data_IF_688807754337
#
_entry.id   IF_688807754337
#
_cell.length_a   1.000
_cell.length_b   1.000
_cell.length_c   1.000
_cell.angle_alpha   90.00
_cell.angle_beta   90.00
_cell.angle_gamma   90.00
#
_symmetry.space_group_name_H-M   'P 1'
#
loop_
_entity.id
_entity.type
_entity.pdbx_description
1 polymer ?
#
# COMPACT_ATOMS: atom_id res chain seq x y z
N UNK A 1 -11.06 7.24 -12.45
CA UNK A 1 -12.07 6.58 -11.29
C UNK A 1 -11.39 7.16 -9.91
N UNK A 2 -11.08 7.12 -8.93
CA UNK A 2 -10.98 7.52 -7.53
C UNK A 2 -10.67 6.33 -6.78
N UNK A 3 -9.41 6.13 -6.38
CA UNK A 3 -8.47 4.96 -5.62
C UNK A 3 -8.19 5.75 -4.29
N UNK A 4 -7.87 5.44 -3.00
CA UNK A 4 -6.87 5.42 -1.96
C UNK A 4 -5.96 4.32 -2.23
N UNK A 5 -4.82 4.70 -1.45
CA UNK A 5 -3.66 4.34 -0.47
C UNK A 5 -3.53 4.91 0.69
N UNK A 6 -3.77 3.66 1.86
CA UNK A 6 -3.56 4.26 3.40
C UNK A 6 -2.30 3.26 3.82
N UNK A 7 -1.01 4.08 4.58
CA UNK A 7 -0.19 3.61 4.86
C UNK A 7 -0.24 4.02 6.63
N UNK A 8 -1.44 3.68 7.50
CA UNK A 8 -1.10 4.26 8.73
C UNK A 8 -0.60 4.06 9.60
N UNK A 9 -0.20 4.28 10.81
CA UNK A 9 0.44 3.70 11.99
C UNK A 9 -0.29 2.71 12.46
N UNK A 10 0.38 1.28 12.25
CA UNK A 10 -0.69 0.43 12.33
C UNK A 10 -1.24 -0.05 13.70
N UNK A 11 -1.84 -0.65 13.86
CA UNK A 11 -2.68 -0.61 15.18
C UNK A 11 -1.91 -1.09 16.68
N UNK A 12 -1.68 -0.09 17.47
CA UNK A 12 -0.37 -0.13 18.57
C UNK A 12 0.68 0.20 18.18
N UNK A 13 1.19 0.90 17.03
CA UNK A 13 2.65 1.84 16.69
C UNK A 13 2.69 2.88 16.73
N UNK A 14 1.12 3.44 17.08
CA UNK A 14 1.07 5.05 16.67
C UNK A 14 2.25 5.84 17.70
N UNK A 15 3.20 5.05 18.69
CA UNK A 15 4.39 5.80 19.45
C UNK A 15 5.53 5.73 18.53
N UNK A 16 5.51 4.74 17.61
CA UNK A 16 6.59 5.46 16.70
C UNK A 16 7.23 7.11 15.78
N UNK A 17 5.52 7.37 15.99
CA UNK A 17 5.52 8.23 14.53
C UNK A 17 5.20 9.46 15.33
N UNK A 18 6.02 10.80 15.02
CA UNK A 18 5.65 12.18 15.83
C UNK A 18 4.04 12.26 16.64
N UNK A 19 3.74 12.17 15.93
CA UNK A 19 1.86 12.25 16.33
C UNK A 19 1.51 11.70 17.11
N UNK A 20 2.13 10.61 17.51
CA UNK A 20 1.62 9.33 18.39
C UNK A 20 0.14 9.26 19.07
N UNK A 21 -0.67 9.44 17.70
CA UNK A 21 -1.86 9.02 17.74
C UNK A 21 -2.28 8.36 16.85
N UNK A 22 -3.25 7.33 17.63
CA UNK A 22 -3.63 5.93 17.30
C UNK A 22 -5.10 6.05 16.09
N UNK A 23 -4.78 5.50 15.54
CA UNK A 23 -5.62 5.44 14.19
C UNK A 23 -6.83 4.91 14.48
N UNK A 24 -8.31 5.41 14.35
CA UNK A 24 -9.43 4.61 14.50
C UNK A 24 -9.64 3.71 13.36
N UNK A 25 -9.51 2.74 13.28
CA UNK A 25 -9.33 1.54 12.26
C UNK A 25 -10.80 1.32 11.48
N UNK A 26 -11.95 1.18 12.22
CA UNK A 26 -13.07 1.46 11.81
C UNK A 26 -13.27 2.07 11.16
N UNK A 27 -13.46 3.50 11.74
CA UNK A 27 -13.53 4.94 10.58
C UNK A 27 -12.77 4.71 9.36
N UNK A 28 -11.58 4.60 9.58
CA UNK A 28 -10.90 4.07 8.42
C UNK A 28 -11.15 3.73 7.39
N UNK A 29 -11.62 2.21 7.79
CA UNK A 29 -11.94 1.52 7.05
C UNK A 29 -13.34 1.60 6.69
N UNK A 30 -14.57 2.26 7.21
CA UNK A 30 -15.63 2.88 6.65
C UNK A 30 -14.98 3.96 5.74
N UNK A 31 -13.92 5.34 6.06
CA UNK A 31 -13.19 6.02 4.73
C UNK A 31 -13.59 5.22 3.68
N UNK A 32 -12.60 4.35 3.71
CA UNK A 32 -11.94 3.82 2.63
C UNK A 32 -13.17 3.42 1.88
N UNK A 33 -14.42 2.39 2.11
CA UNK A 33 -15.80 2.06 1.76
C UNK A 33 -16.36 2.96 0.75
N UNK A 34 -16.48 4.00 1.83
CA UNK A 34 -16.97 5.10 1.04
C UNK A 34 -17.07 6.19 0.17
N UNK A 35 -15.95 6.62 0.63
CA UNK A 35 -15.28 7.37 -0.77
C UNK A 35 -14.53 7.22 -1.53
N UNK A 36 -14.00 5.86 -1.72
CA UNK A 36 -13.01 5.17 -2.44
C UNK A 36 -13.67 3.90 -3.28
N UNK A 37 -15.35 4.07 -3.51
CA UNK A 37 -15.95 2.50 -3.99
C UNK A 37 -14.95 1.90 -5.44
N UNK A 38 -14.39 2.77 -5.87
CA UNK A 38 -13.63 2.16 -7.50
C UNK A 38 -12.30 1.16 -6.91
N UNK A 39 -12.01 1.34 -5.58
CA UNK A 39 -11.07 0.54 -5.16
C UNK A 39 -10.19 0.99 -3.92
N UNK A 40 -9.23 0.43 -3.13
CA UNK A 40 -8.52 1.02 -2.03
C UNK A 40 -7.41 0.10 -1.83
N UNK A 41 -6.05 0.38 -1.35
CA UNK A 41 -5.25 -0.46 -0.46
C UNK A 41 -4.80 0.20 0.50
N UNK A 42 -4.48 -0.99 1.74
CA UNK A 42 -4.63 -0.74 2.78
C UNK A 42 -3.14 -1.57 3.82
N UNK A 43 -1.87 -0.86 4.04
CA UNK A 43 -1.22 -1.37 4.65
C UNK A 43 -1.51 -1.77 6.19
N UNK A 44 -0.84 -2.71 6.26
CA UNK A 44 -0.88 -2.92 7.68
C UNK A 44 0.26 -4.40 8.40
N UNK A 45 0.27 -4.86 9.60
CA UNK A 45 0.59 -6.13 10.14
C UNK A 45 -0.07 -7.14 9.93
N UNK A 46 0.59 -8.04 9.93
CA UNK A 46 0.29 -9.70 10.27
C UNK A 46 -0.74 -9.78 11.26
N UNK A 47 0.05 -9.77 12.50
CA UNK A 47 -0.53 -9.41 13.76
C UNK A 47 -2.21 -8.82 14.12
N UNK A 48 -1.88 -7.67 12.96
CA UNK A 48 -3.69 -7.22 12.94
C UNK A 48 -4.82 -7.37 12.38
N UNK A 49 -4.46 -8.28 11.56
CA UNK A 49 -5.64 -8.79 10.63
C UNK A 49 -6.62 -9.85 11.03
N UNK A 50 -6.59 -9.85 12.40
CA UNK A 50 -7.65 -10.88 13.25
C UNK A 50 -8.88 -9.71 13.50
N UNK A 51 -8.25 -8.42 13.72
CA UNK A 51 -8.92 -7.26 14.13
C UNK A 51 -9.78 -6.56 13.25
N UNK A 52 -8.65 -6.22 12.36
CA UNK A 52 -9.16 -5.18 10.97
C UNK A 52 -10.24 -6.33 10.05
N UNK A 53 -9.78 -7.79 9.48
CA UNK A 53 -11.08 -8.34 8.76
C UNK A 53 -11.89 -8.41 9.08
N UNK A 54 -12.65 -8.62 9.90
CA UNK A 54 -13.94 -8.28 10.82
C UNK A 54 -14.64 -6.91 10.12
N UNK A 55 -13.88 -6.11 10.11
CA UNK A 55 -14.48 -4.60 9.77
C UNK A 55 -14.09 -4.19 8.17
N UNK A 56 -13.94 -5.15 7.17
CA UNK A 56 -13.62 -5.36 5.85
C UNK A 56 -15.04 -5.65 5.58
N UNK A 57 -15.77 -5.42 4.33
CA UNK A 57 -16.36 -6.69 3.51
C UNK A 57 -15.78 -7.28 3.11
N UNK A 58 -16.47 -8.57 2.15
CA UNK A 58 -16.44 -9.20 2.07
C UNK A 58 -15.30 -10.03 0.79
N UNK A 59 -15.92 -8.94 -0.06
CA UNK A 59 -15.06 -9.29 -1.06
C UNK A 59 -13.36 -8.49 -1.36
N UNK A 60 -12.77 -7.89 -0.14
CA UNK A 60 -11.63 -7.54 0.46
C UNK A 60 -10.15 -8.79 0.36
N UNK A 61 -9.33 -8.88 -0.53
CA UNK A 61 -8.81 -9.35 -0.31
C UNK A 61 -7.09 -9.09 0.38
N UNK A 62 -6.64 -10.21 0.92
CA UNK A 62 -5.20 -10.00 1.48
C UNK A 62 -4.09 -10.37 0.57
N UNK A 63 -2.95 -9.07 0.37
CA UNK A 63 -2.12 -9.25 -0.30
C UNK A 63 -0.98 -9.62 0.22
N UNK A 64 0.85 -9.62 -0.28
CA UNK A 64 1.82 -9.50 0.76
C UNK A 64 2.60 -8.98 0.24
N UNK A 65 3.24 -7.82 0.73
CA UNK A 65 4.36 -7.35 1.02
C UNK A 65 5.44 -8.44 1.73
N UNK A 66 6.31 -9.05 0.87
CA UNK A 66 7.27 -9.82 1.15
C UNK A 66 8.57 -9.29 1.21
N UNK A 67 9.76 -9.14 2.49
CA UNK A 67 10.99 -8.34 2.70
C UNK A 67 11.81 -9.83 2.73
N UNK A 68 12.47 -9.77 1.54
CA UNK A 68 13.66 -10.48 1.49
C UNK A 68 14.73 -10.01 2.79
N UNK A 69 15.14 -9.17 2.87
CA UNK A 69 15.72 -8.76 4.13
C UNK A 69 14.66 -8.10 5.15
N UNK A 70 14.93 -8.72 6.62
CA UNK A 70 14.52 -8.23 7.64
C UNK A 70 15.53 -8.04 8.50
N UNK A 71 15.25 -7.77 9.79
CA UNK A 71 16.41 -7.77 11.41
C UNK A 71 15.61 -8.34 11.66
N UNK A 72 16.22 -9.83 12.21
CA UNK A 72 16.02 -11.03 12.94
C UNK A 72 16.28 -10.57 14.40
N UNK A 73 15.46 -10.75 15.20
CA UNK A 73 15.04 -10.24 16.48
C UNK A 73 15.26 -11.12 17.45
N UNK A 74 16.53 -11.40 18.47
CA UNK A 74 16.63 -12.26 19.71
C UNK A 74 15.03 -12.33 20.23
N UNK A 75 14.37 -13.51 20.82
CA UNK A 75 13.41 -13.67 21.14
C UNK A 75 12.41 -13.99 20.32
N UNK A 76 12.41 -14.10 18.71
CA UNK A 76 11.50 -13.91 18.12
C UNK A 76 11.51 -14.98 17.03
N UNK A 77 10.98 -15.95 17.65
CA UNK A 77 11.02 -17.65 17.34
C UNK A 77 10.45 -17.40 15.61
N UNK A 78 9.82 -16.74 15.25
CA UNK A 78 8.97 -16.61 13.69
C UNK A 78 9.44 -15.20 13.06
N UNK A 79 10.21 -14.77 12.06
CA UNK A 79 10.07 -13.00 11.81
C UNK A 79 8.88 -12.64 11.25
N UNK A 80 9.05 -11.69 11.36
CA UNK A 80 7.95 -10.87 10.97
C UNK A 80 8.84 -10.58 9.12
N UNK A 81 8.63 -11.49 8.26
CA UNK A 81 8.97 -10.92 6.71
C UNK A 81 8.57 -10.50 6.03
N UNK A 82 7.29 -10.39 5.91
CA UNK A 82 5.82 -9.97 5.03
C UNK A 82 5.14 -8.92 5.92
N UNK A 83 4.43 -8.47 5.58
CA UNK A 83 3.36 -7.44 5.27
C UNK A 83 2.31 -7.30 5.00
N UNK A 84 0.97 -7.51 5.07
CA UNK A 84 -0.47 -8.28 4.41
C UNK A 84 -0.56 -6.41 4.06
N UNK A 85 -1.14 -6.08 2.78
CA UNK A 85 -2.18 -5.10 2.04
C UNK A 85 -3.28 -5.61 1.90
N UNK A 86 -4.16 -5.26 2.54
CA UNK A 86 -5.86 -5.69 1.86
C UNK A 86 -6.12 -4.63 1.25
N UNK A 87 -6.84 -5.50 0.08
CA UNK A 87 -7.16 -4.74 -0.95
C UNK A 87 -8.73 -5.10 -1.46
N UNK A 88 -9.18 -3.93 -1.74
CA UNK A 88 -10.63 -3.91 -2.41
C UNK A 88 -10.55 -3.11 -3.75
N UNK A 89 -11.84 -3.83 -4.52
CA UNK A 89 -11.97 -3.46 -6.09
C UNK A 89 -10.81 -3.44 -7.08
N UNK A 90 -10.84 -1.59 -7.14
CA UNK A 90 -9.74 -2.00 -8.50
C UNK A 90 -10.45 -2.10 -9.98
N UNK A 91 -9.41 -1.18 -11.17
CA UNK A 91 -9.74 -1.23 -12.26
C UNK A 91 -9.91 -2.86 -13.04
N UNK A 92 -10.66 -3.67 -13.64
CA UNK A 92 -10.22 -4.71 -14.36
C UNK A 92 -9.41 -3.94 -15.18
N UNK A 93 -8.35 -5.29 -15.08
CA UNK A 93 -7.38 -4.84 -16.28
C UNK A 93 -7.90 -6.01 -18.17
N UNK A 94 -7.97 -5.76 -19.39
CA UNK A 94 -7.48 -6.05 -19.98
C UNK A 94 -7.02 -7.30 -20.53
N UNK A 95 -7.71 -8.73 -21.23
CA UNK A 95 -6.69 -9.43 -21.26
C UNK A 95 -5.46 -10.01 -21.87
N UNK A 96 -5.13 -9.15 -22.38
CA UNK A 96 -4.13 -8.44 -23.48
C UNK A 96 -2.91 -8.16 -22.50
N UNK A 97 -3.01 -7.86 -21.41
CA UNK A 97 -2.00 -7.45 -19.83
C UNK A 97 -1.71 -8.62 -19.52
N UNK A 98 -0.71 -8.63 -18.29
CA UNK A 98 -0.59 -9.35 -17.69
C UNK A 98 -1.08 -9.69 -15.92
N UNK A 99 -1.30 -10.42 -15.72
CA UNK A 99 -2.06 -10.73 -14.70
C UNK A 99 -1.14 -10.09 -13.53
N UNK A 100 -1.34 -9.59 -12.07
CA UNK A 100 -0.10 -8.76 -11.67
C UNK A 100 -0.45 -9.41 -10.44
N UNK A 101 0.57 -10.50 -9.40
CA UNK A 101 0.53 -11.25 -8.58
C UNK A 101 0.40 -10.80 -6.86
N UNK A 102 -0.43 -11.38 -6.50
CA UNK A 102 -1.44 -10.79 -5.21
C UNK A 102 -0.04 -10.88 -3.70
N UNK A 103 1.33 -10.86 -4.56
CA UNK A 103 2.57 -10.73 -3.20
C UNK A 103 3.50 -9.59 -3.95
N UNK A 104 4.45 -9.06 -3.51
CA UNK A 104 5.45 -8.15 -4.22
C UNK A 104 6.31 -8.47 -3.30
N UNK A 105 7.85 -8.54 -3.69
CA UNK A 105 8.98 -8.82 -2.86
C UNK A 105 9.96 -7.61 -3.25
N UNK A 106 10.31 -7.31 -1.96
CA UNK A 106 11.10 -5.84 -1.66
C UNK A 106 11.89 -5.57 -0.42
N UNK A 107 12.84 -5.52 -0.25
CA UNK A 107 13.36 -4.95 1.00
C UNK A 107 13.31 -3.43 1.60
N UNK A 108 12.57 -3.59 2.84
CA UNK A 108 12.26 -2.14 3.37
C UNK A 108 13.45 -1.29 3.63
N UNK A 109 14.41 -1.84 2.91
CA UNK A 109 15.84 -0.54 2.76
C UNK A 109 15.77 -0.20 1.54
N UNK A 110 16.30 1.50 1.94
CA UNK A 110 16.93 2.28 0.35
C UNK A 110 18.15 2.45 0.97
N UNK A 111 19.29 1.80 0.42
CA UNK A 111 20.59 1.81 0.85
C UNK A 111 21.20 1.36 2.14
N UNK A 112 20.67 0.62 2.82
CA UNK A 112 21.14 0.00 4.00
C UNK A 112 20.71 0.85 4.99
N UNK A 113 19.43 1.90 5.31
CA UNK A 113 19.08 2.36 5.96
C UNK A 113 17.12 1.89 5.53
N UNK A 114 16.79 1.52 6.78
CA UNK A 114 15.23 1.33 7.01
C UNK A 114 14.57 2.73 7.64
N UNK A 115 13.90 3.82 7.21
CA UNK A 115 13.18 4.97 7.38
C UNK A 115 12.07 4.30 7.97
N UNK A 116 11.50 4.89 9.21
CA UNK A 116 10.39 4.09 9.61
C UNK A 116 9.15 4.87 9.14
N UNK A 117 7.88 3.58 8.74
CA UNK A 117 6.87 4.14 7.52
C UNK A 117 7.62 4.18 6.20
N UNK A 118 8.89 4.39 5.85
CA UNK A 118 8.68 4.35 4.35
C UNK A 118 8.71 3.15 3.72
N UNK A 119 7.73 3.16 2.42
CA UNK A 119 7.46 1.88 1.63
C UNK A 119 8.41 2.11 0.17
N UNK A 120 9.06 0.86 0.28
CA UNK A 120 10.45 0.80 -1.27
C UNK A 120 9.59 1.28 -2.79
N UNK A 121 10.03 2.07 -3.72
CA UNK A 121 9.57 2.33 -4.59
C UNK A 121 8.74 1.20 -5.24
N UNK A 122 9.08 -0.06 -5.68
CA UNK A 122 8.77 -1.07 -6.37
C UNK A 122 7.58 -1.64 -5.86
N UNK A 123 7.36 -1.69 -4.08
CA UNK A 123 6.11 -1.82 -3.58
C UNK A 123 4.94 -0.60 -3.62
N UNK A 124 5.31 0.44 -4.09
CA UNK A 124 4.44 1.55 -4.03
C UNK A 124 3.83 1.15 -5.83
N UNK A 125 4.68 1.45 -6.60
CA UNK A 125 4.30 0.94 -8.09
C UNK A 125 3.58 -0.27 -7.64
N UNK A 126 3.65 -1.20 -8.13
CA UNK A 126 2.96 -3.08 -7.28
C UNK A 126 1.46 -2.20 -6.70
N UNK A 127 1.49 -1.78 -5.80
CA UNK A 127 0.11 -1.16 -5.73
C UNK A 127 -0.87 -0.43 -6.57
N UNK A 128 -0.25 0.56 -7.00
CA UNK A 128 -0.52 1.11 -8.50
C UNK A 128 -1.32 -0.07 -9.40
N UNK A 129 -0.29 -1.37 -9.78
CA UNK A 129 -0.33 -2.07 -10.76
C UNK A 129 -1.93 -3.34 -10.09
N UNK A 130 -1.71 -3.17 -8.48
CA UNK A 130 -2.91 -4.12 -8.52
C UNK A 130 -4.33 -3.16 -8.37
N UNK A 131 -4.59 -2.30 -7.70
CA UNK A 131 -5.55 -0.85 -8.70
C UNK A 131 -5.47 -1.06 -9.94
N UNK A 132 -4.88 -0.80 -10.66
CA UNK A 132 -4.34 -0.77 -12.01
C UNK A 132 -5.03 0.32 -12.52
N UNK A 133 -3.95 1.83 -11.76
CA UNK A 133 -4.11 2.88 -12.20
C UNK A 133 -3.76 3.58 -13.13
N UNK A 134 -4.39 4.24 -14.14
CA UNK A 134 -3.85 5.07 -15.35
C UNK A 134 -3.87 6.40 -15.31
N UNK A 135 -3.07 7.06 -16.16
CA UNK A 135 -3.10 8.62 -16.54
C UNK A 135 -4.76 9.06 -16.32
N UNK A 136 -5.12 10.10 -15.73
CA UNK A 136 -6.78 10.83 -15.27
C UNK A 136 -6.91 10.15 -14.25
N UNK A 137 -6.86 8.74 -13.51
CA UNK A 137 -7.36 8.84 -12.47
C UNK A 137 -7.10 9.69 -10.89
N UNK A 138 -7.60 9.77 -9.79
CA UNK A 138 -7.56 11.07 -8.76
C UNK A 138 -7.08 9.01 -8.43
N UNK A 139 -5.89 9.44 -7.17
CA UNK A 139 -5.31 8.15 -5.98
C UNK A 139 -5.08 9.56 -5.16
N UNK A 140 -5.77 9.18 -3.83
CA UNK A 140 -5.64 9.73 -2.49
C UNK A 140 -4.59 8.85 -1.79
N UNK A 141 -3.36 9.38 -1.02
CA UNK A 141 -1.95 8.95 -0.46
C UNK A 141 -2.90 9.57 0.98
N UNK A 142 -3.71 8.72 1.62
CA UNK A 142 -4.27 9.09 3.03
C UNK A 142 -3.19 9.40 4.29
N UNK A 143 -1.94 9.18 3.97
CA UNK A 143 -0.89 8.38 4.82
C UNK A 143 0.02 8.74 4.42
N UNK A 144 0.47 10.39 4.05
CA UNK A 144 2.11 10.39 3.01
C UNK A 144 3.01 10.52 3.80
N UNK A 145 3.50 10.62 5.04
CA UNK A 145 4.42 10.17 5.82
C UNK A 145 5.61 10.68 5.07
N UNK A 146 6.72 10.11 4.76
CA UNK A 146 7.83 10.27 3.56
C UNK A 146 7.43 10.50 2.32
N UNK A 147 6.59 10.67 1.88
CA UNK A 147 6.17 11.05 0.35
C UNK A 147 6.53 9.74 -0.73
N UNK A 148 6.50 8.68 -0.46
CA UNK A 148 7.03 7.59 -1.07
C UNK A 148 6.25 7.11 -2.15
N UNK A 149 4.60 7.12 -1.72
CA UNK A 149 3.42 6.63 -2.32
C UNK A 149 2.93 7.74 -3.21
N UNK A 150 3.09 8.80 -2.65
CA UNK A 150 2.70 10.14 -3.47
C UNK A 150 4.10 10.26 -4.45
N UNK A 151 4.83 10.36 -4.48
CA UNK A 151 5.90 10.07 -5.61
C UNK A 151 6.37 9.33 -6.62
N UNK A 152 5.59 7.88 -6.26
CA UNK A 152 5.42 6.71 -7.69
C UNK A 152 3.94 7.32 -8.27
N UNK A 153 2.99 7.63 -7.47
CA UNK A 153 2.09 8.29 -7.96
C UNK A 153 2.03 9.16 -9.13
N UNK A 154 2.99 10.54 -8.52
CA UNK A 154 2.88 11.46 -9.51
C UNK A 154 3.58 11.02 -10.44
N UNK A 155 4.64 10.18 -10.73
CA UNK A 155 5.09 9.95 -11.61
C UNK A 155 5.13 9.19 -12.52
N UNK A 156 3.29 8.22 -12.36
CA UNK A 156 3.17 7.20 -13.22
C UNK A 156 2.34 8.00 -13.54
N UNK A 157 1.24 8.70 -12.68
CA UNK A 157 0.17 9.20 -13.20
C UNK A 157 0.03 10.84 -14.27
N UNK A 158 1.08 11.67 -13.81
CA UNK A 158 1.33 12.64 -14.61
C UNK A 158 2.65 12.66 -15.51
N UNK A 159 3.08 11.88 -16.03
CA UNK A 159 4.89 11.98 -16.40
C UNK A 159 4.96 12.78 -17.55
N UNK A 160 6.01 13.39 -17.32
CA UNK A 160 6.59 15.03 -17.80
C UNK A 160 6.25 14.35 -19.37
N UNK A 161 6.04 15.56 -20.27
CA UNK A 161 5.55 16.05 -21.55
C UNK A 161 6.42 15.07 -22.28
N UNK A 162 7.84 14.88 -22.07
CA UNK A 162 8.40 14.28 -22.76
C UNK A 162 8.86 13.21 -22.96
N UNK A 163 8.00 11.86 -21.88
CA UNK A 163 8.25 10.93 -21.96
C UNK A 163 6.79 10.65 -22.47
N UNK A 164 5.39 11.38 -22.50
CA UNK A 164 4.36 10.97 -23.86
C UNK A 164 5.08 10.81 -25.19
N UNK A 165 5.70 11.56 -25.70
CA UNK A 165 6.19 11.49 -26.99
C UNK A 165 6.65 10.44 -27.39
N UNK A 166 7.65 9.63 -26.35
CA UNK A 166 7.99 8.60 -26.55
C UNK A 166 7.47 7.05 -26.67
N UNK A 167 6.14 7.11 -26.07
CA UNK A 167 4.87 6.25 -25.98
C UNK A 167 4.11 6.27 -27.02
N UNK A 168 4.20 6.95 -28.04
CA UNK A 168 2.96 7.20 -29.29
C UNK A 168 3.88 6.86 -30.56
#
# INVERSE_FOLDING_TARGET
MRFAYADPPYPGYAGYYPEQTEVDQPRLIHQLVHEYPDGWALSTKSSALRELLPLCPDDVRVLAWVKPYTPFRAGVTVAYAWEPVLVRGGRKRPRTEDTVRDWHLESASLNGRILIGAKPPGFCHWVLDVLYALPGDEIVDLFPGTGAFTRAMTARLDPPRQLLLAMS
#
